data_IF_065418477582
#
_entry.id   IF_065418477582
#
_cell.length_a   1.000
_cell.length_b   1.000
_cell.length_c   1.000
_cell.angle_alpha   90.00
_cell.angle_beta   90.00
_cell.angle_gamma   90.00
#
_symmetry.space_group_name_H-M   'P 1'
#
loop_
_entity.id
_entity.type
_entity.pdbx_description
1 polymer ?
#
# COMPACT_ATOMS: atom_id res chain seq x y z
N UNK A 1 -5.91 2.12 0.29
CA UNK A 1 -5.76 2.03 1.78
C UNK A 1 -4.33 2.65 1.47
N UNK A 2 -4.17 3.24 2.61
CA UNK A 2 -2.82 3.91 2.83
C UNK A 2 -2.25 2.76 3.91
N UNK A 3 -1.34 2.19 3.43
CA UNK A 3 -0.37 1.06 3.76
C UNK A 3 0.44 1.89 4.22
N UNK A 4 0.61 2.18 5.43
CA UNK A 4 1.99 2.76 6.27
C UNK A 4 2.72 1.81 6.55
N UNK A 5 4.00 1.86 5.83
CA UNK A 5 5.15 1.18 6.00
C UNK A 5 5.97 1.93 6.83
N UNK A 6 5.75 1.91 8.15
CA UNK A 6 6.78 2.36 9.01
C UNK A 6 7.97 1.81 8.85
N UNK A 7 8.58 2.40 7.82
CA UNK A 7 10.29 1.80 7.87
C UNK A 7 10.67 3.14 7.98
N UNK A 8 11.03 3.29 9.73
CA UNK A 8 12.34 4.25 10.09
C UNK A 8 11.53 5.77 9.42
N UNK A 9 10.66 6.36 10.25
CA UNK A 9 9.90 7.95 10.03
C UNK A 9 9.70 8.51 8.42
N UNK A 10 9.96 7.30 7.77
CA UNK A 10 9.36 8.02 5.98
C UNK A 10 8.01 7.83 5.87
N UNK A 11 7.59 8.33 4.99
CA UNK A 11 6.03 7.85 4.58
C UNK A 11 5.78 7.57 2.68
N UNK A 12 5.88 6.66 2.83
CA UNK A 12 5.26 6.14 0.59
C UNK A 12 4.40 6.77 0.52
N UNK A 13 4.03 7.30 -0.69
CA UNK A 13 2.99 7.07 -1.40
C UNK A 13 3.18 6.91 -2.86
N UNK A 14 2.35 6.25 -3.01
CA UNK A 14 2.27 5.85 -4.41
C UNK A 14 1.08 5.94 -4.79
N UNK A 15 0.77 6.88 -5.78
CA UNK A 15 -0.37 7.51 -6.60
C UNK A 15 -0.45 6.45 -7.90
N UNK A 16 -1.88 6.35 -7.57
CA UNK A 16 -2.08 5.08 -8.99
C UNK A 16 -3.05 5.88 -9.50
N UNK A 17 -2.24 6.07 -10.56
CA UNK A 17 -2.75 6.69 -11.49
C UNK A 17 -4.46 6.26 -12.53
N UNK A 18 -5.16 6.56 -11.79
CA UNK A 18 -6.78 5.54 -12.21
C UNK A 18 -7.31 6.22 -14.11
N UNK A 19 -6.16 6.37 -14.67
CA UNK A 19 -6.12 6.26 -16.14
C UNK A 19 -6.62 4.99 -16.70
N UNK A 20 -7.91 4.66 -16.76
CA UNK A 20 -8.88 3.39 -16.99
C UNK A 20 -8.50 3.38 -18.75
N UNK A 21 -7.18 2.81 -19.53
CA UNK A 21 -7.14 2.37 -20.31
C UNK A 21 -7.54 0.97 -19.93
N UNK A 22 -9.04 0.85 -20.57
CA UNK A 22 -9.65 -0.36 -21.18
C UNK A 22 -8.77 -1.01 -22.30
N UNK A 23 -7.82 -1.82 -22.30
CA UNK A 23 -7.46 -2.77 -23.30
C UNK A 23 -6.52 -3.93 -22.59
N UNK A 24 -7.39 -4.93 -21.48
CA UNK A 24 -7.00 -5.86 -21.55
C UNK A 24 -7.53 -7.09 -22.66
N UNK A 25 -6.62 -7.30 -23.59
CA UNK A 25 -6.48 -8.02 -24.97
C UNK A 25 -6.12 -9.40 -24.33
N UNK A 26 -7.23 -10.14 -24.61
CA UNK A 26 -6.89 -11.42 -24.46
C UNK A 26 -6.14 -12.08 -25.51
N UNK A 27 -5.35 -12.38 -25.66
CA UNK A 27 -4.13 -13.05 -26.37
C UNK A 27 -3.60 -14.15 -25.92
N UNK A 28 -4.16 -15.05 -26.65
CA UNK A 28 -3.60 -16.26 -25.67
C UNK A 28 -2.02 -16.36 -25.50
N UNK A 29 -1.41 -17.00 -24.39
CA UNK A 29 0.05 -16.70 -24.46
C UNK A 29 0.20 -17.94 -24.98
N UNK A 30 1.40 -17.83 -25.72
CA UNK A 30 2.36 -19.39 -25.93
C UNK A 30 3.57 -18.95 -25.54
N UNK A 31 3.65 -19.96 -24.62
CA UNK A 31 4.98 -19.33 -23.86
C UNK A 31 6.33 -19.34 -24.85
N UNK A 32 7.38 -18.59 -24.54
CA UNK A 32 8.51 -17.75 -25.04
C UNK A 32 9.68 -18.77 -25.07
N UNK A 33 10.09 -19.07 -25.49
CA UNK A 33 11.60 -19.80 -25.62
C UNK A 33 12.75 -19.00 -24.54
N UNK A 34 13.01 -20.10 -24.24
CA UNK A 34 13.82 -19.15 -23.08
C UNK A 34 15.39 -18.20 -23.83
N UNK A 35 15.41 -17.88 -25.07
CA UNK A 35 16.55 -17.77 -25.73
C UNK A 35 16.02 -16.07 -26.41
N UNK A 36 14.76 -15.49 -26.10
CA UNK A 36 13.99 -14.69 -26.67
C UNK A 36 13.54 -13.58 -25.70
N UNK A 37 13.98 -13.71 -24.14
CA UNK A 37 13.46 -12.88 -22.91
C UNK A 37 14.59 -11.55 -23.24
N UNK A 38 14.34 -10.15 -23.67
CA UNK A 38 15.21 -9.41 -23.42
C UNK A 38 14.79 -9.06 -22.13
N UNK A 39 16.14 -9.13 -21.57
CA UNK A 39 15.98 -8.40 -20.04
C UNK A 39 15.75 -7.13 -20.56
N UNK A 40 14.92 -6.43 -20.02
CA UNK A 40 14.40 -4.66 -20.03
C UNK A 40 15.02 -4.66 -18.73
N UNK A 41 16.51 -3.74 -18.85
CA UNK A 41 17.08 -3.09 -17.64
C UNK A 41 16.17 -2.66 -16.36
N UNK A 42 15.77 -2.98 -15.20
CA UNK A 42 14.73 -3.13 -14.57
C UNK A 42 15.42 -1.42 -14.11
N UNK A 43 14.39 -0.76 -14.39
CA UNK A 43 14.59 1.07 -14.28
C UNK A 43 14.85 1.14 -12.68
N UNK A 44 16.41 1.72 -12.87
CA UNK A 44 16.59 1.98 -11.51
C UNK A 44 16.07 3.15 -10.35
N UNK A 45 15.19 2.63 -9.80
CA UNK A 45 13.74 3.04 -8.90
C UNK A 45 14.85 3.80 -7.50
N UNK A 46 16.28 3.40 -7.70
CA UNK A 46 17.45 4.26 -6.43
C UNK A 46 17.54 5.94 -6.21
N UNK A 47 17.39 5.98 -7.45
CA UNK A 47 18.16 7.68 -7.80
C UNK A 47 16.23 8.10 -7.89
N UNK A 48 16.34 9.26 -6.97
CA UNK A 48 15.36 10.22 -7.09
C UNK A 48 15.47 11.25 -8.35
N UNK A 49 14.55 11.39 -8.86
CA UNK A 49 14.33 12.47 -9.91
C UNK A 49 14.45 13.76 -9.36
N UNK A 50 13.65 14.22 -8.45
CA UNK A 50 13.43 15.26 -8.09
C UNK A 50 13.48 15.59 -6.18
N UNK A 51 13.80 16.58 -5.60
CA UNK A 51 14.37 17.10 -4.02
C UNK A 51 13.58 18.07 -4.05
N UNK A 52 12.46 18.17 -3.56
CA UNK A 52 11.40 19.42 -3.07
C UNK A 52 11.94 19.51 -1.31
N UNK A 53 12.40 19.87 -0.66
CA UNK A 53 12.40 19.78 0.74
C UNK A 53 12.69 18.94 1.49
N UNK A 54 11.61 18.46 2.29
CA UNK A 54 12.05 17.02 2.86
C UNK A 54 11.03 15.52 1.78
N UNK A 55 10.88 16.15 1.00
CA UNK A 55 9.82 15.24 -0.79
C UNK A 55 10.85 15.25 -1.65
N UNK A 56 10.77 13.33 -1.39
CA UNK A 56 11.69 13.20 -2.72
C UNK A 56 11.22 12.14 -3.77
N UNK A 57 11.14 12.68 -5.03
CA UNK A 57 10.48 12.31 -6.04
C UNK A 57 11.15 11.23 -6.63
N UNK A 58 10.61 10.26 -6.87
CA UNK A 58 11.59 8.86 -7.79
C UNK A 58 10.71 8.75 -9.30
N UNK A 59 9.32 9.09 -9.47
CA UNK A 59 8.40 8.58 -10.78
C UNK A 59 7.49 9.85 -10.39
N UNK A 60 6.97 10.07 -11.79
CA UNK A 60 6.37 11.12 -12.08
C UNK A 60 5.03 10.45 -12.80
N UNK A 61 5.01 9.25 -12.99
CA UNK A 61 4.20 7.87 -14.10
C UNK A 61 3.65 6.83 -13.72
N UNK A 62 3.36 6.53 -12.77
CA UNK A 62 2.98 6.85 -11.92
C UNK A 62 3.36 7.86 -10.71
N UNK A 63 2.78 8.57 -9.99
CA UNK A 63 3.66 9.24 -8.81
C UNK A 63 4.09 8.94 -7.93
N UNK A 64 5.53 8.81 -7.64
CA UNK A 64 5.68 8.18 -6.42
C UNK A 64 6.73 9.30 -5.95
N UNK A 65 6.67 9.38 -4.57
CA UNK A 65 7.54 10.31 -3.62
C UNK A 65 7.72 9.36 -1.99
N UNK A 66 8.46 10.03 -1.50
CA UNK A 66 8.65 9.63 0.12
C UNK A 66 8.83 11.07 0.51
N UNK A 67 8.07 11.07 2.08
CA UNK A 67 8.34 12.54 2.64
C UNK A 67 9.27 12.13 3.83
N UNK A 68 10.44 12.48 4.00
CA UNK A 68 11.47 12.04 5.29
C UNK A 68 10.43 13.12 6.69
N UNK A 69 10.68 12.13 7.52
CA UNK A 69 10.62 12.86 8.66
C UNK A 69 9.22 13.62 9.18
N UNK A 70 7.76 12.64 7.95
CA UNK A 70 6.53 13.13 8.19
C UNK A 70 5.80 12.27 9.53
N UNK A 71 6.55 12.18 10.02
CA UNK A 71 6.00 10.99 11.76
C UNK A 71 6.94 11.11 12.46
N UNK A 72 6.76 11.81 14.09
CA UNK A 72 7.53 11.47 15.00
C UNK A 72 7.99 10.55 15.47
N UNK A 73 9.19 10.30 15.98
CA UNK A 73 9.49 9.16 17.41
C UNK A 73 8.30 8.96 17.70
N UNK A 74 7.66 9.75 18.51
CA UNK A 74 6.91 9.41 19.91
C UNK A 74 5.28 9.14 19.18
N UNK A 75 5.10 9.63 17.83
CA UNK A 75 4.42 9.13 17.09
C UNK A 75 4.70 7.65 16.42
N UNK A 76 5.58 7.26 15.83
CA UNK A 76 5.75 6.10 15.73
C UNK A 76 6.00 4.68 16.84
N UNK A 77 6.30 5.22 18.28
CA UNK A 77 6.27 4.20 18.74
C UNK A 77 5.13 4.09 19.45
N UNK A 78 4.35 5.50 19.14
CA UNK A 78 2.49 5.32 19.79
C UNK A 78 1.98 4.07 18.96
N UNK A 79 2.45 3.94 17.33
CA UNK A 79 1.81 3.08 16.28
C UNK A 79 2.16 1.69 16.85
N UNK A 80 3.30 1.30 17.50
CA UNK A 80 3.84 0.05 17.12
C UNK A 80 3.53 -0.80 19.01
N UNK A 81 3.18 0.37 20.01
CA UNK A 81 2.83 -0.05 21.51
C UNK A 81 0.95 -0.09 20.99
N UNK A 82 0.55 0.61 19.96
CA UNK A 82 -0.73 0.22 20.31
C UNK A 82 -1.06 -0.92 19.72
N UNK A 83 -0.11 -1.49 18.41
CA UNK A 83 -0.46 -2.46 17.31
C UNK A 83 0.32 -3.84 18.32
N UNK A 84 1.08 -4.48 19.03
CA UNK A 84 2.37 -4.83 19.62
C UNK A 84 1.22 -6.25 19.78
N UNK A 85 -0.22 -5.96 20.72
CA UNK A 85 -0.58 -6.93 21.27
C UNK A 85 -2.07 -7.46 20.16
N UNK A 86 -2.36 -6.86 19.28
CA UNK A 86 -3.37 -7.13 18.35
C UNK A 86 -2.56 -7.98 16.72
N UNK A 87 -0.98 -8.07 17.24
CA UNK A 87 -0.24 -8.43 15.29
C UNK A 87 -0.82 -10.02 15.35
N UNK A 88 -1.38 -10.33 14.36
CA UNK A 88 -2.14 -11.45 14.00
C UNK A 88 -1.72 -11.81 12.38
N UNK A 89 -1.48 -13.05 12.18
CA UNK A 89 -0.69 -13.54 10.91
C UNK A 89 -2.23 -13.28 9.62
N UNK A 90 -1.04 -12.46 9.22
CA UNK A 90 -2.00 -11.86 7.81
C UNK A 90 -2.54 -12.65 6.76
N UNK A 91 -3.99 -12.57 6.37
CA UNK A 91 -4.58 -13.07 5.89
C UNK A 91 -4.40 -12.42 4.38
N UNK A 92 -5.21 -12.84 3.29
CA UNK A 92 -5.03 -12.42 1.70
C UNK A 92 -6.56 -12.36 1.72
N UNK A 93 -6.89 -11.74 0.37
CA UNK A 93 -8.09 -11.98 0.18
C UNK A 93 -9.05 -13.28 -0.63
N UNK A 94 -10.13 -13.83 0.38
CA UNK A 94 -10.71 -15.05 -0.11
C UNK A 94 -11.69 -15.62 0.92
N UNK A 95 -12.54 -16.15 0.89
CA UNK A 95 -13.66 -16.59 1.23
C UNK A 95 -14.20 -15.48 2.51
N UNK A 96 -15.23 -15.88 3.43
CA UNK A 96 -15.70 -14.96 4.08
C UNK A 96 -14.94 -14.51 5.27
N UNK A 97 -13.71 -14.76 5.38
CA UNK A 97 -13.00 -14.22 6.43
C UNK A 97 -11.41 -14.11 6.03
N UNK A 98 -11.02 -14.09 5.01
CA UNK A 98 -10.01 -13.97 3.93
C UNK A 98 -9.46 -15.73 4.46
N UNK A 99 -8.12 -15.47 3.96
CA UNK A 99 -7.43 -17.20 3.71
C UNK A 99 -6.09 -16.69 4.29
N UNK A 100 -5.05 -17.35 4.74
CA UNK A 100 -4.16 -17.75 4.61
C UNK A 100 -3.03 -18.39 4.12
N UNK A 101 -2.01 -17.50 3.06
CA UNK A 101 -1.53 -18.19 1.97
C UNK A 101 0.20 -18.01 1.80
N UNK A 102 0.79 -18.86 1.36
CA UNK A 102 2.53 -18.90 1.40
C UNK A 102 2.58 -17.37 0.97
N UNK A 103 2.15 -16.38 -0.24
CA UNK A 103 2.34 -15.43 -0.50
C UNK A 103 2.85 -14.08 0.65
N UNK A 104 2.00 -14.19 2.16
CA UNK A 104 1.69 -13.41 2.69
C UNK A 104 1.72 -13.73 4.39
N UNK A 105 3.00 -13.59 4.92
CA UNK A 105 3.31 -14.56 5.82
C UNK A 105 3.79 -13.37 7.32
N UNK A 106 3.93 -12.36 6.49
CA UNK A 106 4.13 -11.50 7.64
C UNK A 106 2.62 -11.45 8.94
N UNK A 107 2.61 -10.51 9.81
CA UNK A 107 1.42 -10.15 10.94
C UNK A 107 1.51 -8.77 10.28
N UNK A 108 0.01 -8.73 10.66
CA UNK A 108 -0.80 -7.42 10.70
C UNK A 108 -1.98 -7.36 11.57
N UNK A 109 -2.43 -5.97 11.84
CA UNK A 109 -3.74 -5.14 12.47
C UNK A 109 -3.95 -4.13 12.22
N UNK A 110 -5.06 -3.91 12.59
CA UNK A 110 -6.16 -2.89 11.94
C UNK A 110 -6.38 -1.96 13.01
N UNK A 111 -5.87 -0.57 13.07
CA UNK A 111 -5.92 0.53 13.58
C UNK A 111 -6.98 1.28 13.36
N UNK A 112 -8.27 1.56 13.68
CA UNK A 112 -8.91 2.38 13.32
C UNK A 112 -8.03 4.49 13.71
N UNK A 113 -8.87 5.33 13.01
CA UNK A 113 -8.44 6.32 13.08
C UNK A 113 -8.91 7.05 13.97
N UNK A 114 -9.99 6.75 14.83
CA UNK A 114 -10.22 7.00 15.90
C UNK A 114 -9.42 6.16 17.23
N UNK A 115 -8.81 5.78 17.03
CA UNK A 115 -7.94 4.60 18.06
C UNK A 115 -7.91 5.71 19.48
N UNK A 116 -6.75 6.81 19.14
CA UNK A 116 -6.36 7.85 19.71
C UNK A 116 -6.48 9.01 18.98
N UNK A 117 -5.88 10.12 19.96
CA UNK A 117 -5.92 11.69 19.31
C UNK A 117 -4.64 11.37 18.24
N UNK A 118 -3.79 10.74 18.22
CA UNK A 118 -2.21 10.44 17.69
C UNK A 118 -2.56 9.83 16.42
N UNK A 119 -3.84 8.89 16.56
CA UNK A 119 -4.01 8.15 15.11
C UNK A 119 -4.93 9.07 14.24
N UNK A 120 -5.32 9.90 15.10
CA UNK A 120 -6.51 10.84 14.56
C UNK A 120 -5.78 11.86 13.58
N UNK A 121 -4.81 12.68 14.48
CA UNK A 121 -4.12 13.45 13.91
C UNK A 121 -3.06 13.12 12.98
N UNK A 122 -2.38 11.91 12.71
CA UNK A 122 -1.54 11.34 11.40
C UNK A 122 -2.78 11.07 10.49
N UNK A 123 -3.46 10.71 10.71
CA UNK A 123 -4.99 10.74 9.86
C UNK A 123 -5.18 11.41 8.95
N UNK A 124 -5.57 12.48 9.74
CA UNK A 124 -5.53 13.81 9.25
C UNK A 124 -4.82 14.54 8.53
N UNK A 125 -3.53 14.31 9.05
CA UNK A 125 -1.79 15.19 8.04
C UNK A 125 -1.97 14.45 6.99
N UNK A 126 -2.22 13.08 6.73
CA UNK A 126 -2.11 12.46 5.40
C UNK A 126 -3.12 12.40 4.31
N UNK A 127 -4.64 12.66 5.15
CA UNK A 127 -5.54 13.22 4.34
C UNK A 127 -5.63 14.35 3.50
N UNK A 128 -4.94 15.98 4.40
CA UNK A 128 -4.64 17.00 4.05
C UNK A 128 -3.39 17.45 3.04
N UNK A 129 -2.54 16.11 3.25
CA UNK A 129 -1.36 16.12 2.12
C UNK A 129 -1.93 15.47 0.85
N UNK A 130 -3.22 14.46 0.70
CA UNK A 130 -3.34 14.11 -0.79
C UNK A 130 -4.61 14.78 -1.35
N UNK A 131 -4.83 15.55 0.04
CA UNK A 131 -6.22 16.49 -0.97
C UNK A 131 -7.92 15.95 -0.60
N UNK A 132 -7.64 14.69 0.06
CA UNK A 132 -8.94 14.06 0.15
C UNK A 132 -9.28 13.99 1.44
N UNK A 133 -10.81 13.60 1.95
CA UNK A 133 -11.43 13.56 3.60
C UNK A 133 -10.96 12.07 3.95
N UNK A 134 -10.40 12.40 5.48
CA UNK A 134 -10.13 10.91 6.25
C UNK A 134 -11.26 10.09 6.83
N UNK A 135 -11.91 10.12 6.26
CA UNK A 135 -13.18 9.80 6.10
C UNK A 135 -13.45 8.69 4.65
N UNK A 136 -12.43 9.34 3.83
CA UNK A 136 -12.74 7.98 2.61
C UNK A 136 -11.41 6.53 2.93
N UNK A 137 -10.47 7.50 4.04
CA UNK A 137 -9.33 6.25 4.20
C UNK A 137 -10.11 4.96 4.54
N UNK A 138 -9.24 3.73 4.59
CA UNK A 138 -9.57 3.16 5.35
C UNK A 138 -8.33 2.79 6.52
N UNK A 139 -8.72 2.38 7.65
CA UNK A 139 -8.67 1.78 8.83
C UNK A 139 -6.75 1.97 8.83
N UNK A 140 -5.70 2.42 9.80
CA UNK A 140 -4.18 1.63 8.94
C UNK A 140 -4.61 0.16 9.32
N UNK A 141 -3.72 -0.08 8.46
CA UNK A 141 -2.68 -1.17 8.06
C UNK A 141 -1.50 -1.50 9.02
N UNK A 142 -1.19 -1.57 10.10
CA UNK A 142 0.39 -2.08 10.67
C UNK A 142 0.13 -3.36 10.28
N UNK A 143 1.25 -3.48 9.73
CA UNK A 143 2.29 -4.72 9.30
C UNK A 143 3.74 -4.94 9.86
N UNK A 144 3.62 -6.13 10.55
CA UNK A 144 5.06 -6.73 10.68
C UNK A 144 5.84 -7.70 10.11
N UNK A 145 7.01 -7.29 9.82
CA UNK A 145 7.37 -8.51 9.16
C UNK A 145 9.21 -9.03 9.93
N UNK A 146 9.37 -9.98 10.08
CA UNK A 146 10.21 -10.69 10.64
C UNK A 146 11.06 -11.30 9.85
N UNK A 147 12.65 -11.71 9.92
CA UNK A 147 13.54 -12.29 8.80
C UNK A 147 12.56 -13.41 7.90
N UNK A 148 12.32 -13.99 6.25
CA UNK A 148 11.94 -14.73 6.11
C UNK A 148 10.42 -14.59 6.07
N UNK A 149 9.58 -13.71 6.66
CA UNK A 149 8.42 -13.43 6.30
C UNK A 149 8.17 -12.54 5.21
N UNK A 150 7.02 -12.63 4.66
CA UNK A 150 7.13 -11.71 3.35
C UNK A 150 5.64 -11.13 2.62
N UNK A 151 5.11 -10.27 1.86
CA UNK A 151 3.77 -10.14 0.93
C UNK A 151 4.46 -10.22 -0.83
N UNK A 152 4.30 -11.34 -1.53
CA UNK A 152 4.63 -11.64 -2.97
C UNK A 152 4.08 -10.27 -3.40
N UNK A 153 4.15 -9.50 -4.22
CA UNK A 153 4.29 -8.53 -5.64
C UNK A 153 2.31 -8.82 -5.83
N UNK A 154 1.71 -7.59 -5.75
CA UNK A 154 -0.08 -7.58 -5.65
C UNK A 154 -0.38 -6.20 -6.04
N UNK A 155 -1.41 -6.64 -6.75
CA UNK A 155 -2.26 -5.13 -7.02
C UNK A 155 -3.18 -4.54 -5.70
N UNK A 156 -3.25 -3.35 -5.34
CA UNK A 156 -3.44 -2.98 -4.39
C UNK A 156 -5.36 -2.57 -4.64
N UNK A 157 -5.46 -2.48 -6.16
CA UNK A 157 -6.70 -1.98 -6.44
C UNK A 157 -7.12 -3.43 -6.24
N UNK A 158 -8.94 -3.29 -6.51
CA UNK A 158 -10.01 -4.14 -6.59
C UNK A 158 -9.94 -4.81 -7.49
N UNK A 159 -10.31 -5.74 -7.99
CA UNK A 159 -10.38 -6.51 -9.44
C UNK A 159 -12.18 -6.44 -9.14
N UNK A 160 -12.62 -5.54 -10.00
CA UNK A 160 -14.07 -5.46 -10.50
C UNK A 160 -14.81 -6.60 -11.35
N UNK A 161 -13.95 -7.32 -11.67
CA UNK A 161 -13.91 -9.07 -12.56
C UNK A 161 -14.49 -10.05 -11.33
N UNK A 162 -14.09 -9.60 -9.80
CA UNK A 162 -14.05 -10.79 -9.00
C UNK A 162 -15.70 -10.03 -7.90
N UNK A 163 -16.73 -11.32 -7.29
CA UNK A 163 -17.34 -10.97 -6.70
C UNK A 163 -16.79 -9.76 -5.09
N UNK A 164 -15.85 -10.55 -4.87
CA UNK A 164 -15.29 -10.05 -3.82
C UNK A 164 -14.52 -8.43 -4.04
N UNK A 165 -14.12 -8.04 -5.32
CA UNK A 165 -13.81 -6.75 -5.44
C UNK A 165 -14.62 -6.09 -5.79
N UNK A 166 -16.16 -6.20 -6.22
CA UNK A 166 -17.18 -5.25 -6.19
C UNK A 166 -17.80 -5.30 -5.26
N UNK A 167 -17.64 -6.00 -3.96
CA UNK A 167 -18.49 -5.98 -2.83
C UNK A 167 -17.51 -5.10 -2.38
N UNK A 168 -16.13 -4.99 -2.30
CA UNK A 168 -15.17 -3.81 -1.99
C UNK A 168 -15.58 -2.47 -2.65
N UNK A 169 -15.51 -2.10 -3.62
CA UNK A 169 -15.83 -1.15 -4.34
C UNK A 169 -17.16 -0.46 -4.46
N UNK A 170 -18.20 -1.63 -3.77
CA UNK A 170 -19.26 -0.70 -3.46
C UNK A 170 -19.47 0.09 -2.11
N UNK A 171 -18.60 -0.15 -1.15
CA UNK A 171 -18.46 0.55 -0.10
C UNK A 171 -17.55 1.97 0.05
N UNK A 172 -16.66 2.06 -1.05
CA UNK A 172 -15.90 3.38 -0.66
C UNK A 172 -15.18 3.39 -2.06
N UNK A 173 -15.11 3.02 -3.31
CA UNK A 173 -14.81 2.87 -5.06
C UNK A 173 -13.27 2.17 -4.67
N UNK A 174 -12.44 2.84 -5.43
CA UNK A 174 -11.31 2.71 -5.70
C UNK A 174 -10.31 2.90 -4.94
N UNK A 175 -9.05 2.33 -4.87
CA UNK A 175 -8.37 2.55 -4.14
C UNK A 175 -7.28 3.51 -4.88
N UNK A 176 -6.79 4.81 -4.22
CA UNK A 176 -6.22 5.52 -5.19
C UNK A 176 -4.81 6.10 -4.82
N UNK A 177 -4.93 5.62 -3.52
CA UNK A 177 -3.75 6.33 -3.39
C UNK A 177 -3.14 4.75 -1.97
N UNK A 178 -2.01 4.21 -1.97
CA UNK A 178 -1.04 3.28 -0.81
C UNK A 178 0.00 3.73 -0.76
#
# INVERSE_FOLDING_TARGET
ILALVLSMRALYIIGVNSGLDKQFDQQEKTVPTPSEVKIETKKDFKKPIRVEGNKIIYNEDPFIYVIEDFISDEECDHFVTASDSKLERAKTIGGKDGIYHENRTGSNCWLPHSHSITTKEVGQRIADLIGYPLKNAESYQIVYYTGGTQYNDHHDAFNDETEEGRKHLKRGGQRIYT
#
